data_IF_939224452840
#
_entry.id   IF_939224452840
#
_cell.length_a   1.000
_cell.length_b   1.000
_cell.length_c   1.000
_cell.angle_alpha   90.00
_cell.angle_beta   90.00
_cell.angle_gamma   90.00
#
_symmetry.space_group_name_H-M   'P 1'
#
loop_
_entity.id
_entity.type
_entity.pdbx_description
1 polymer ?
#
# COMPACT_ATOMS: atom_id res chain seq x y z
N UNK A 1 25.55 -33.90 -1.37
CA UNK A 1 26.02 -32.32 -1.23
C UNK A 1 24.80 -31.30 -1.73
N UNK A 2 23.82 -31.06 -0.28
CA UNK A 2 22.58 -30.59 -0.38
C UNK A 2 22.40 -29.06 -0.21
N UNK A 3 22.68 -28.61 -1.05
CA UNK A 3 22.22 -27.20 -1.05
C UNK A 3 21.09 -26.91 -0.43
N UNK A 4 21.00 -26.34 0.55
CA UNK A 4 19.25 -26.10 0.99
C UNK A 4 19.20 -24.72 0.67
N UNK A 5 18.00 -24.84 0.00
CA UNK A 5 17.48 -23.52 -0.60
C UNK A 5 17.67 -22.32 0.84
N UNK A 6 18.59 -21.31 0.39
CA UNK A 6 18.72 -20.02 1.15
C UNK A 6 17.57 -19.45 1.38
N UNK A 7 17.29 -19.53 2.91
CA UNK A 7 15.88 -18.84 3.19
C UNK A 7 16.45 -17.39 3.13
N UNK A 8 15.38 -16.28 2.30
CA UNK A 8 15.71 -15.22 2.92
C UNK A 8 15.98 -14.48 3.96
N UNK A 9 16.85 -14.02 4.38
CA UNK A 9 16.87 -13.44 6.19
C UNK A 9 15.93 -12.44 6.19
N UNK A 10 15.33 -12.65 7.62
CA UNK A 10 14.44 -11.53 7.43
C UNK A 10 15.18 -10.80 8.16
N UNK A 11 15.11 -9.63 7.53
CA UNK A 11 15.75 -7.99 8.08
C UNK A 11 15.40 -7.75 9.40
N UNK A 12 15.92 -7.87 9.86
CA UNK A 12 15.27 -6.97 11.84
C UNK A 12 15.71 -5.81 11.68
N UNK A 13 14.98 -5.10 11.29
CA UNK A 13 14.68 -3.58 11.12
C UNK A 13 14.14 -2.88 12.70
N UNK A 14 14.93 -2.68 13.64
CA UNK A 14 14.24 -1.79 15.02
C UNK A 14 13.82 -0.81 14.60
N UNK A 15 12.50 -1.16 14.91
CA UNK A 15 11.70 0.45 14.32
C UNK A 15 10.77 0.82 16.05
N UNK A 16 11.69 0.99 16.71
CA UNK A 16 11.24 1.13 18.10
C UNK A 16 10.64 2.72 18.11
N UNK A 17 11.42 3.64 17.61
CA UNK A 17 10.42 4.98 17.49
C UNK A 17 10.03 5.39 16.21
N UNK A 18 8.95 4.20 15.53
CA UNK A 18 8.23 4.13 14.64
C UNK A 18 7.48 5.41 14.12
N UNK A 19 6.39 5.91 13.50
CA UNK A 19 4.85 6.43 13.62
C UNK A 19 4.82 5.09 13.05
N UNK A 20 3.37 4.87 13.41
CA UNK A 20 2.70 3.61 13.16
C UNK A 20 1.15 4.03 12.46
N UNK A 21 0.97 3.86 11.33
CA UNK A 21 -0.22 4.01 10.41
C UNK A 21 -0.79 2.82 9.72
N UNK A 22 -2.31 2.83 9.68
CA UNK A 22 -2.97 1.76 8.71
C UNK A 22 -3.55 2.66 7.71
N UNK A 23 -3.22 2.09 6.40
CA UNK A 23 -3.92 2.18 4.93
C UNK A 23 -5.01 1.49 4.84
N UNK A 24 -5.89 1.81 4.10
CA UNK A 24 -6.80 0.64 3.60
C UNK A 24 -6.92 0.97 1.80
N UNK A 25 -7.48 0.16 0.86
CA UNK A 25 -7.66 0.19 -0.02
C UNK A 25 -8.75 -1.15 -0.86
N UNK A 26 -10.37 -0.87 -0.87
CA UNK A 26 -10.60 -2.35 -1.58
C UNK A 26 -10.52 -3.21 -0.41
N UNK A 27 -10.31 -4.49 -0.31
CA UNK A 27 -10.41 -5.19 0.51
C UNK A 27 -8.88 -5.34 1.32
N UNK A 28 -7.84 -4.39 0.80
CA UNK A 28 -6.75 -4.63 1.57
C UNK A 28 -6.28 -4.03 2.35
N UNK A 29 -5.29 -4.48 3.56
CA UNK A 29 -4.86 -3.39 4.56
C UNK A 29 -3.39 -3.58 4.55
N UNK A 30 -3.08 -2.35 5.19
CA UNK A 30 -1.59 -1.96 5.09
C UNK A 30 -0.82 -1.36 6.37
N UNK A 31 -0.17 -2.03 7.36
CA UNK A 31 0.15 -2.19 8.40
C UNK A 31 1.55 -0.83 8.51
N UNK A 32 1.29 0.31 8.28
CA UNK A 32 3.20 0.89 8.37
C UNK A 32 3.86 1.10 9.51
N UNK A 33 4.92 1.14 9.50
CA UNK A 33 5.84 1.89 10.41
C UNK A 33 6.94 2.78 9.90
N UNK A 34 6.89 3.84 9.99
CA UNK A 34 7.82 5.00 9.31
C UNK A 34 8.37 5.40 10.10
N UNK A 35 9.55 5.59 9.62
CA UNK A 35 11.32 6.14 10.93
C UNK A 35 11.65 7.23 9.66
N UNK A 36 12.88 8.24 10.20
CA UNK A 36 13.40 8.57 9.58
C UNK A 36 14.63 7.96 9.42
N UNK A 37 15.35 8.06 8.54
CA UNK A 37 16.31 6.73 8.11
C UNK A 37 16.63 7.05 6.17
N UNK A 38 17.19 6.09 5.81
CA UNK A 38 18.11 5.92 4.58
C UNK A 38 17.15 5.36 2.98
N UNK A 39 15.87 5.52 2.95
CA UNK A 39 14.68 5.11 1.84
C UNK A 39 14.32 4.09 1.97
N UNK A 40 15.26 3.30 2.91
CA UNK A 40 14.40 1.80 2.66
C UNK A 40 13.26 1.08 2.79
N UNK A 41 12.36 0.72 2.20
CA UNK A 41 10.73 0.26 1.79
C UNK A 41 11.01 -1.32 1.94
N UNK A 42 10.62 -2.27 2.68
CA UNK A 42 10.50 -3.34 2.76
C UNK A 42 8.96 -3.77 3.28
N UNK A 43 8.35 -4.55 2.28
CA UNK A 43 7.23 -5.19 2.36
C UNK A 43 7.04 -6.51 2.55
N UNK A 44 6.26 -6.62 3.82
CA UNK A 44 6.10 -8.66 4.21
C UNK A 44 7.55 -9.14 4.15
N UNK A 45 8.34 -8.16 4.65
CA UNK A 45 10.17 -8.55 4.57
C UNK A 45 11.24 -8.71 3.48
N UNK A 46 10.74 -8.28 2.12
CA UNK A 46 10.58 -8.30 1.43
C UNK A 46 11.20 -6.76 0.46
N UNK A 47 12.48 -6.25 -0.09
CA UNK A 47 12.20 -5.55 -0.64
C UNK A 47 11.22 -4.38 -1.34
N UNK A 48 10.61 -3.53 -1.61
CA UNK A 48 9.31 -3.21 -2.43
C UNK A 48 9.50 -3.41 -3.96
N UNK A 49 11.00 -3.67 -4.54
CA UNK A 49 11.35 -3.52 -5.58
C UNK A 49 11.05 -5.03 -6.31
N UNK A 50 11.51 -6.11 -5.35
CA UNK A 50 11.17 -7.51 -4.94
C UNK A 50 9.88 -8.10 -5.12
N UNK A 51 9.20 -7.09 -4.16
CA UNK A 51 7.17 -7.44 -4.36
C UNK A 51 6.85 -7.24 -5.29
N UNK A 52 6.99 -5.63 -5.69
CA UNK A 52 6.30 -4.68 -6.77
C UNK A 52 6.85 -5.28 -8.18
N UNK A 53 6.93 -5.92 -8.97
CA UNK A 53 7.37 -6.18 -10.74
C UNK A 53 7.03 -5.12 -11.08
N UNK A 54 5.37 -4.69 -11.45
CA UNK A 54 5.10 -3.76 -12.12
C UNK A 54 6.00 -2.33 -12.05
N UNK A 55 6.33 -1.45 -12.78
CA UNK A 55 6.64 -0.03 -12.74
C UNK A 55 5.54 0.70 -11.80
N UNK A 56 4.74 0.89 -12.82
CA UNK A 56 3.46 1.60 -12.35
C UNK A 56 3.07 1.83 -10.60
N UNK A 57 3.06 0.33 -9.87
CA UNK A 57 3.14 0.10 -8.69
C UNK A 57 4.15 0.95 -7.97
N UNK A 58 5.47 0.51 -8.26
CA UNK A 58 6.31 1.35 -7.55
C UNK A 58 6.61 2.71 -7.55
N UNK A 59 6.14 3.55 -8.89
CA UNK A 59 6.08 4.77 -9.20
C UNK A 59 5.05 5.31 -7.70
N UNK A 60 4.03 4.92 -7.63
CA UNK A 60 2.56 4.58 -7.26
C UNK A 60 3.13 5.11 -5.23
N UNK A 61 3.83 4.06 -5.26
CA UNK A 61 4.55 3.76 -3.77
C UNK A 61 5.01 4.51 -2.99
N UNK A 62 5.88 5.64 -4.42
CA UNK A 62 6.96 6.71 -3.91
C UNK A 62 5.85 7.95 -3.98
N UNK A 63 4.85 8.00 -4.89
CA UNK A 63 4.50 9.42 -4.99
C UNK A 63 4.29 10.10 -3.78
N UNK A 64 3.77 9.70 -2.81
CA UNK A 64 3.82 10.26 -1.12
C UNK A 64 5.37 11.04 -0.68
N UNK A 65 5.94 10.81 -0.85
CA UNK A 65 7.28 11.21 -0.78
C UNK A 65 8.05 12.20 -1.80
N UNK A 66 7.83 11.41 -3.16
CA UNK A 66 7.70 13.27 -4.19
C UNK A 66 7.41 14.24 -3.76
N UNK A 67 6.08 14.04 -3.50
CA UNK A 67 4.91 15.33 -3.26
C UNK A 67 6.00 16.11 -2.14
N UNK A 68 6.66 15.68 -1.33
CA UNK A 68 7.41 16.14 -0.17
C UNK A 68 8.12 16.77 -0.05
N UNK A 69 8.77 16.63 -1.60
CA UNK A 69 10.56 16.40 -2.08
C UNK A 69 11.75 15.84 -1.09
N UNK A 70 10.91 14.69 0.00
CA UNK A 70 11.57 14.57 0.79
C UNK A 70 11.73 12.49 0.63
N UNK A 71 12.15 12.34 -0.76
CA UNK A 71 12.10 10.85 -1.41
C UNK A 71 13.14 9.73 -0.23
N UNK A 72 14.35 10.40 0.31
CA UNK A 72 15.38 9.47 1.06
C UNK A 72 15.43 9.86 2.24
N UNK A 73 14.77 10.40 3.21
CA UNK A 73 14.37 10.40 4.05
C UNK A 73 13.77 9.50 5.06
N UNK A 74 12.79 8.51 4.81
CA UNK A 74 12.26 7.92 5.41
C UNK A 74 12.62 6.59 5.32
N UNK A 75 12.57 5.40 6.29
CA UNK A 75 12.04 4.09 6.25
C UNK A 75 11.02 3.87 6.38
N UNK A 76 10.63 3.14 5.42
CA UNK A 76 9.32 2.15 5.86
C UNK A 76 9.30 0.39 5.94
N UNK A 77 9.12 -0.03 6.96
CA UNK A 77 8.19 -1.40 7.20
C UNK A 77 6.94 -1.60 6.94
N UNK A 78 6.56 -2.28 6.19
CA UNK A 78 5.15 -2.49 5.75
C UNK A 78 4.96 -3.86 5.78
N UNK A 79 3.51 -3.98 6.09
CA UNK A 79 3.02 -5.22 6.77
C UNK A 79 1.55 -5.59 5.87
N UNK A 80 1.53 -6.28 4.83
CA UNK A 80 -0.13 -5.72 3.98
C UNK A 80 -0.99 -7.22 3.81
N UNK A 81 -1.58 -7.27 3.92
CA UNK A 81 -2.79 -8.35 3.73
C UNK A 81 -3.76 -8.07 2.30
N UNK A 82 -4.63 -9.12 2.42
CA UNK A 82 -5.53 -8.94 1.72
C UNK A 82 -5.64 -8.16 0.07
N UNK A 83 -6.52 -8.85 -0.72
CA UNK A 83 -6.87 -8.20 -2.08
C UNK A 83 -6.00 -8.26 -2.98
N UNK A 84 -5.52 -7.76 -4.46
CA UNK A 84 -4.38 -7.37 -5.00
C UNK A 84 -3.53 -6.77 -5.12
N UNK A 85 -2.56 -6.87 -5.71
CA UNK A 85 -1.21 -5.89 -5.97
C UNK A 85 -1.71 -4.63 -5.79
N UNK A 86 -2.54 -4.28 -6.78
CA UNK A 86 -3.29 -2.74 -6.89
C UNK A 86 -3.60 -1.91 -5.56
N UNK A 87 -4.22 -3.23 -5.59
CA UNK A 87 -4.81 -2.45 -3.59
C UNK A 87 -4.26 -2.16 -2.56
N UNK A 88 -2.95 -3.24 -2.85
CA UNK A 88 -2.04 -3.11 -1.51
C UNK A 88 -1.33 -2.02 -1.59
N UNK A 89 -1.02 -1.62 -3.01
CA UNK A 89 -0.12 -0.44 -3.33
C UNK A 89 -1.06 1.34 -2.65
N UNK A 90 -2.20 0.60 -3.18
CA UNK A 90 -3.02 2.44 -2.74
C UNK A 90 -3.37 1.97 -1.32
N UNK A 91 -3.30 0.90 -0.24
CA UNK A 91 -3.60 0.79 0.85
C UNK A 91 -1.89 1.02 1.31
N UNK A 92 -0.93 1.06 0.83
CA UNK A 92 0.02 1.57 1.38
C UNK A 92 0.27 2.65 1.49
N UNK A 93 -0.14 3.47 0.31
CA UNK A 93 0.70 4.87 0.23
C UNK A 93 -0.56 5.65 0.72
N UNK A 94 -1.53 5.50 1.00
CA UNK A 94 -2.10 6.14 2.01
C UNK A 94 -2.19 5.77 3.87
N UNK A 95 -1.64 4.68 3.97
CA UNK A 95 -0.82 4.39 5.01
C UNK A 95 0.06 5.61 4.97
N UNK A 96 1.26 5.39 4.57
CA UNK A 96 2.52 6.32 4.23
C UNK A 96 2.15 7.65 4.30
N UNK A 97 1.16 8.23 3.86
CA UNK A 97 0.46 9.39 4.01
C UNK A 97 0.42 10.06 5.17
N UNK A 98 -0.51 8.90 5.52
CA UNK A 98 -1.01 9.10 7.57
C UNK A 98 0.23 9.37 8.36
N UNK A 99 1.03 8.49 8.33
CA UNK A 99 2.39 8.14 8.92
C UNK A 99 2.97 9.23 8.54
N UNK A 100 3.54 10.57 7.78
CA UNK A 100 3.81 11.46 7.66
C UNK A 100 3.45 12.19 8.33
N UNK A 101 1.62 12.27 8.02
CA UNK A 101 1.24 13.63 9.29
C UNK A 101 1.87 13.25 10.20
N UNK A 102 2.24 12.33 11.08
CA UNK A 102 2.42 12.24 12.26
C UNK A 102 3.62 12.60 12.25
N UNK A 103 4.96 12.95 11.60
CA UNK A 103 5.97 13.31 11.70
C UNK A 103 5.63 15.22 11.65
N UNK A 104 4.87 15.72 10.42
CA UNK A 104 4.98 16.90 10.44
C UNK A 104 3.43 17.32 9.65
N UNK A 105 2.77 18.04 10.72
CA UNK A 105 0.96 18.22 10.85
C UNK A 105 0.75 19.32 9.65
N UNK A 106 1.85 19.83 9.25
CA UNK A 106 2.15 21.01 8.29
C UNK A 106 1.82 20.43 6.55
N UNK A 107 2.23 19.41 6.60
CA UNK A 107 2.06 18.59 5.34
C UNK A 107 0.36 18.08 4.67
N UNK A 108 -0.42 18.10 5.64
CA UNK A 108 -1.53 18.06 5.46
C UNK A 108 -2.31 18.70 4.63
N UNK A 109 -1.93 20.06 4.22
CA UNK A 109 -2.76 20.60 3.11
C UNK A 109 -2.00 20.08 1.84
N UNK A 110 -1.21 20.08 1.58
CA UNK A 110 -0.32 19.23 0.49
C UNK A 110 -0.76 17.82 0.14
N UNK A 111 -0.62 17.21 1.25
CA UNK A 111 -1.10 15.69 1.03
C UNK A 111 -2.67 15.52 0.67
N UNK A 112 -3.56 16.71 1.32
CA UNK A 112 -4.82 16.43 1.31
C UNK A 112 -5.27 16.69 -0.20
N UNK A 113 -4.46 17.28 -1.19
CA UNK A 113 -4.85 18.49 -2.01
C UNK A 113 -4.68 17.39 -3.65
N UNK A 114 -3.76 16.59 -3.14
CA UNK A 114 -3.44 15.28 -4.20
C UNK A 114 -4.67 13.91 -3.40
N UNK A 115 -5.27 13.94 -2.41
CA UNK A 115 -6.41 13.31 -2.14
C UNK A 115 -5.45 11.78 -1.49
N UNK A 116 -4.32 11.79 -0.88
CA UNK A 116 -3.19 10.88 -0.22
C UNK A 116 -3.85 10.22 0.46
N UNK A 117 -4.32 11.48 1.58
CA UNK A 117 -5.00 11.25 2.83
C UNK A 117 -6.41 10.89 2.96
N UNK A 118 -6.97 10.76 1.83
CA UNK A 118 -8.81 10.71 2.16
C UNK A 118 -8.76 8.96 1.61
N UNK A 119 -9.41 8.17 2.59
CA UNK A 119 -9.86 7.13 1.72
C UNK A 119 -10.88 6.96 0.84
N UNK A 120 -10.16 6.23 -0.70
CA UNK A 120 -10.96 5.60 -1.03
C UNK A 120 -11.98 4.63 -1.32
N UNK A 121 -13.38 4.82 -1.01
CA UNK A 121 -14.52 3.72 -0.13
C UNK A 121 -14.34 2.55 -1.22
N UNK A 122 -14.27 3.30 -2.33
CA UNK A 122 -14.71 2.38 -3.72
C UNK A 122 -14.50 0.74 -3.37
N UNK A 123 -15.20 -0.19 -3.79
CA UNK A 123 -14.79 -1.64 -3.41
C UNK A 123 -15.36 -2.41 -4.81
N UNK A 124 -15.29 -3.54 -4.99
CA UNK A 124 -16.13 -4.24 -5.91
C UNK A 124 -17.65 -4.69 -5.38
N UNK A 125 -18.76 -4.15 -6.11
CA UNK A 125 -19.73 -4.73 -5.78
C UNK A 125 -19.97 -6.11 -5.96
N UNK A 126 -21.05 -6.66 -5.22
CA UNK A 126 -21.43 -8.18 -4.79
C UNK A 126 -22.05 -8.08 -6.11
N UNK A 127 -22.26 -9.63 -6.35
CA UNK A 127 -22.87 -10.58 -7.49
C UNK A 127 -24.76 -10.73 -6.58
N UNK A 128 -25.51 -10.19 -7.58
CA UNK A 128 -26.73 -10.39 -7.41
C UNK A 128 -27.71 -11.22 -8.06
N UNK A 129 -28.66 -11.65 -7.29
CA UNK A 129 -29.67 -12.82 -8.13
C UNK A 129 -29.96 -12.20 -9.17
N UNK A 130 -30.22 -13.29 -10.27
CA UNK A 130 -30.35 -13.02 -11.37
C UNK A 130 -29.68 -12.55 -12.27
N UNK A 131 -27.97 -12.21 -11.73
CA UNK A 131 -27.33 -11.34 -12.67
C UNK A 131 -25.95 -12.46 -12.93
N UNK A 132 -25.82 -12.10 -13.89
CA UNK A 132 -24.26 -12.65 -13.72
C UNK A 132 -22.62 -12.44 -13.26
N UNK A 133 -23.10 -10.92 -13.06
CA UNK A 133 -22.59 -10.03 -11.94
C UNK A 133 -23.08 -9.56 -11.34
N UNK A 134 -22.54 -8.11 -10.45
CA UNK A 134 -23.13 -7.17 -9.84
C UNK A 134 -24.56 -6.54 -10.54
N UNK A 135 -23.96 -6.00 -11.74
CA UNK A 135 -24.98 -5.55 -12.20
C UNK A 135 -25.43 -6.17 -14.16
N UNK A 136 -24.85 -7.21 -14.72
CA UNK A 136 -24.64 -7.53 -15.94
C UNK A 136 -25.84 -8.71 -15.53
N UNK A 137 -26.84 -8.64 -16.60
CA UNK A 137 -28.03 -9.61 -16.93
C UNK A 137 -27.56 -10.48 -17.64
N UNK A 138 -28.61 -11.44 -17.42
CA UNK A 138 -28.39 -12.67 -18.41
C UNK A 138 -29.09 -12.25 -20.03
N UNK A 139 -29.01 -12.67 -20.69
CA UNK A 139 -29.37 -12.79 -22.30
C UNK A 139 -30.94 -12.73 -22.45
N UNK A 140 -31.53 -11.99 -22.73
CA UNK A 140 -33.65 -12.12 -23.26
C UNK A 140 -33.17 -13.27 -24.05
N UNK A 141 -34.66 -13.97 -23.90
CA UNK A 141 -34.67 -15.24 -24.54
C UNK A 141 -35.52 -14.88 -24.98
N UNK A 142 -36.43 -15.35 -26.67
CA UNK A 142 -37.56 -14.96 -26.86
C UNK A 142 -38.66 -16.01 -27.16
N UNK A 143 -38.20 -16.96 -26.15
CA UNK A 143 -38.97 -18.56 -25.99
C UNK A 143 -39.51 -18.72 -24.51
#
# INVERSE_FOLDING_TARGET
>A
MDASPNKPEKIKLDFKDSKYATGRRKTSIAKIWLKKGSGKIYVNGKNYNDYFKRENHKMQLLRPFEIISQPTNYDVKCNVKGGGLTGQVGAMVHGISKALLMFDTELKSTLKKEKLTTRDSRSVERKKYGHRKARRSFQFSKR
#
